data_IF_951887076652
#
_entry.id   IF_951887076652
#
_cell.length_a   1.000
_cell.length_b   1.000
_cell.length_c   1.000
_cell.angle_alpha   90.00
_cell.angle_beta   90.00
_cell.angle_gamma   90.00
#
_symmetry.space_group_name_H-M   'P 1'
#
loop_
_entity.id
_entity.type
_entity.pdbx_description
1 polymer ?
#
# COMPACT_ATOMS: atom_id res chain seq x y z
N UNK A 1 -2.85 21.32 -16.84
CA UNK A 1 -1.73 22.21 -17.58
C UNK A 1 -0.12 21.53 -17.60
N UNK A 2 0.14 20.93 -16.34
CA UNK A 2 1.70 20.29 -16.06
C UNK A 2 1.72 19.13 -16.66
N UNK A 3 0.78 18.46 -16.55
CA UNK A 3 1.38 17.06 -16.92
C UNK A 3 1.19 16.79 -18.69
N UNK A 4 0.24 17.54 -19.41
CA UNK A 4 -0.20 17.63 -21.09
C UNK A 4 1.59 17.75 -21.87
N UNK A 5 2.14 18.64 -20.94
CA UNK A 5 2.94 19.29 -21.12
C UNK A 5 4.62 18.40 -20.92
N UNK A 6 4.62 17.69 -20.19
CA UNK A 6 5.75 16.70 -20.41
C UNK A 6 5.22 15.39 -20.87
N UNK A 7 3.87 15.46 -21.43
CA UNK A 7 4.06 14.04 -21.71
C UNK A 7 3.60 14.41 -23.56
N UNK A 8 3.55 15.53 -24.23
CA UNK A 8 3.55 16.02 -25.34
C UNK A 8 4.52 15.72 -26.00
N UNK A 9 5.79 15.26 -26.13
CA UNK A 9 6.88 14.50 -26.59
C UNK A 9 7.17 12.76 -26.39
N UNK A 10 6.65 12.62 -25.37
CA UNK A 10 6.81 11.16 -25.29
C UNK A 10 6.26 10.00 -25.71
N UNK A 11 5.90 9.45 -26.87
CA UNK A 11 4.71 9.05 -27.24
C UNK A 11 4.94 7.57 -26.54
N UNK A 12 6.00 6.80 -26.21
CA UNK A 12 6.47 5.59 -25.47
C UNK A 12 5.62 6.17 -23.59
N UNK A 13 5.71 6.43 -23.38
CA UNK A 13 5.26 7.20 -22.41
C UNK A 13 3.51 7.03 -22.08
N UNK A 14 3.06 8.19 -22.80
CA UNK A 14 1.74 7.96 -23.85
C UNK A 14 0.68 6.73 -23.66
N UNK A 15 1.59 5.53 -24.72
CA UNK A 15 1.20 4.38 -25.22
C UNK A 15 1.29 3.58 -23.85
N UNK A 16 2.59 3.30 -22.57
CA UNK A 16 2.48 2.96 -21.55
C UNK A 16 1.27 3.12 -20.74
N UNK A 17 0.91 4.23 -20.33
CA UNK A 17 0.16 4.98 -19.29
C UNK A 17 -0.98 5.08 -19.84
N UNK A 18 -1.58 4.53 -20.91
CA UNK A 18 -3.12 4.57 -21.83
C UNK A 18 -3.12 2.82 -21.82
N UNK A 19 -2.76 2.50 -22.07
CA UNK A 19 -2.38 0.77 -21.47
C UNK A 19 -2.26 0.36 -20.04
N UNK A 20 -1.96 0.68 -19.24
CA UNK A 20 -1.81 1.16 -17.68
C UNK A 20 -3.67 1.43 -16.81
N UNK A 21 -3.48 2.38 -17.19
CA UNK A 21 -5.29 2.69 -17.14
C UNK A 21 -6.40 2.05 -18.02
N UNK A 22 -5.70 1.51 -19.24
CA UNK A 22 -6.78 0.29 -19.86
C UNK A 22 -7.40 -0.61 -18.84
N UNK A 23 -6.06 -1.32 -18.42
CA UNK A 23 -5.78 -2.38 -17.17
C UNK A 23 -6.18 -2.30 -16.67
N UNK A 24 -5.96 -1.45 -16.01
CA UNK A 24 -6.70 -1.21 -14.29
C UNK A 24 -8.19 -0.96 -14.24
N UNK A 25 -9.05 -0.50 -15.52
CA UNK A 25 -10.38 -0.29 -15.53
C UNK A 25 -10.80 -1.66 -15.90
N UNK A 26 -10.54 -2.33 -16.67
CA UNK A 26 -10.54 -3.28 -17.61
C UNK A 26 -10.97 -4.29 -17.02
N UNK A 27 -9.66 -4.76 -16.27
CA UNK A 27 -9.85 -5.90 -15.42
C UNK A 27 -10.78 -6.03 -14.12
N UNK A 28 -11.31 -5.13 -13.65
CA UNK A 28 -11.90 -5.31 -12.48
C UNK A 28 -13.41 -5.17 -13.10
N UNK A 29 -13.72 -4.29 -13.86
CA UNK A 29 -14.62 -4.80 -14.99
C UNK A 29 -15.19 -6.09 -15.81
N UNK A 30 -14.29 -6.28 -16.33
CA UNK A 30 -14.73 -8.15 -16.56
C UNK A 30 -14.83 -8.88 -15.78
N UNK A 31 -14.20 -8.66 -14.53
CA UNK A 31 -14.00 -9.71 -13.33
C UNK A 31 -16.15 -9.51 -12.88
N UNK A 32 -16.19 -8.12 -12.62
CA UNK A 32 -17.91 -7.80 -11.97
C UNK A 32 -19.02 -8.33 -13.13
N UNK A 33 -18.86 -7.71 -14.33
CA UNK A 33 -19.93 -7.50 -15.67
C UNK A 33 -19.96 -9.21 -16.42
N UNK A 34 -19.14 -9.55 -16.46
CA UNK A 34 -18.98 -10.65 -17.19
C UNK A 34 -19.75 -12.10 -16.77
N UNK A 35 -19.97 -12.60 -17.16
CA UNK A 35 -20.43 -13.92 -16.67
C UNK A 35 -19.41 -15.28 -16.79
N UNK A 36 -19.49 -15.57 -15.36
CA UNK A 36 -18.36 -16.05 -15.35
C UNK A 36 -18.54 -17.74 -16.28
N UNK A 37 -19.44 -18.16 -17.06
CA UNK A 37 -19.23 -18.96 -18.72
C UNK A 37 -18.86 -18.47 -19.24
N UNK A 38 -18.25 -17.27 -19.36
CA UNK A 38 -17.70 -16.71 -20.89
C UNK A 38 -16.43 -16.78 -20.52
N UNK A 39 -16.11 -17.02 -21.75
CA UNK A 39 -13.78 -17.51 -22.09
C UNK A 39 -13.65 -15.94 -21.33
N UNK A 40 -14.28 -14.84 -21.88
CA UNK A 40 -13.81 -13.32 -21.01
C UNK A 40 -14.17 -12.83 -19.65
N UNK A 41 -14.40 -14.14 -19.12
CA UNK A 41 -14.87 -13.64 -17.34
C UNK A 41 -13.15 -13.58 -16.84
N UNK A 42 -12.94 -12.87 -16.09
CA UNK A 42 -11.32 -13.00 -15.08
C UNK A 42 -12.30 -13.30 -13.94
N UNK A 43 -11.56 -14.61 -13.42
CA UNK A 43 -11.99 -14.72 -11.67
C UNK A 43 -10.96 -14.04 -10.68
N UNK A 44 -11.56 -14.07 -10.07
CA UNK A 44 -10.83 -13.15 -8.96
C UNK A 44 -9.60 -13.54 -8.54
N UNK A 45 -9.71 -14.43 -8.83
CA UNK A 45 -8.04 -14.99 -8.46
C UNK A 45 -6.62 -14.70 -9.44
N UNK A 46 -7.38 -14.18 -10.98
CA UNK A 46 -6.74 -13.73 -11.55
C UNK A 46 -6.45 -12.27 -11.42
N UNK A 47 -7.64 -11.51 -11.23
CA UNK A 47 -7.43 -9.49 -10.46
C UNK A 47 -6.44 -9.99 -9.40
N UNK A 48 -6.52 -10.81 -8.56
CA UNK A 48 -5.03 -10.59 -7.44
C UNK A 48 -3.52 -10.85 -7.66
N UNK A 49 -3.68 -12.03 -8.87
CA UNK A 49 -2.53 -11.97 -9.17
C UNK A 49 -1.70 -11.02 -10.26
N UNK A 50 -2.85 -10.36 -10.84
CA UNK A 50 -2.22 -9.09 -11.68
C UNK A 50 -2.27 -7.97 -10.62
N UNK A 51 -3.11 -8.03 -9.88
CA UNK A 51 -2.61 -6.60 -8.81
C UNK A 51 -1.49 -7.08 -7.82
N UNK A 52 -1.00 -8.73 -7.07
CA UNK A 52 0.27 -8.30 -6.81
C UNK A 52 1.25 -8.13 -7.81
N UNK A 53 1.61 -8.54 -9.39
CA UNK A 53 2.38 -7.95 -10.15
C UNK A 53 2.35 -6.64 -10.42
N UNK A 54 1.25 -5.69 -10.27
CA UNK A 54 1.22 -4.63 -10.65
C UNK A 54 1.80 -3.81 -9.33
N UNK A 55 1.48 -4.67 -8.27
CA UNK A 55 2.02 -3.54 -6.92
C UNK A 55 3.91 -3.84 -6.93
N UNK A 56 3.96 -5.10 -7.19
CA UNK A 56 5.93 -5.47 -7.39
C UNK A 56 6.40 -4.38 -8.62
N UNK A 57 5.78 -3.83 -9.85
CA UNK A 57 6.01 -3.33 -10.82
C UNK A 57 6.37 -1.92 -10.39
N UNK A 58 5.26 -1.44 -9.68
CA UNK A 58 5.53 -0.11 -8.70
C UNK A 58 6.27 0.09 -7.82
N UNK A 59 6.64 -1.04 -6.86
CA UNK A 59 7.79 -0.97 -6.13
C UNK A 59 9.37 -1.05 -6.76
N UNK A 60 9.31 -2.20 -7.98
CA UNK A 60 10.44 -1.89 -8.85
C UNK A 60 10.65 -0.64 -9.28
N UNK A 61 9.92 0.00 -9.59
CA UNK A 61 9.80 1.46 -10.54
C UNK A 61 10.44 2.40 -9.45
N UNK A 62 9.90 2.31 -7.87
CA UNK A 62 10.04 3.43 -7.18
C UNK A 62 11.67 3.23 -6.38
N UNK A 63 12.30 2.05 -6.01
CA UNK A 63 13.42 1.73 -6.38
C UNK A 63 14.52 2.09 -7.49
N UNK A 64 14.09 2.09 -8.94
CA UNK A 64 15.24 1.90 -9.82
C UNK A 64 14.91 3.86 -9.85
N UNK A 65 13.71 4.58 -9.38
CA UNK A 65 13.84 5.97 -9.31
C UNK A 65 14.59 6.60 -8.07
N UNK A 66 15.10 5.73 -6.94
CA UNK A 66 15.95 6.33 -5.93
C UNK A 66 17.46 5.73 -6.13
N UNK A 67 17.63 4.37 -6.76
CA UNK A 67 19.02 3.57 -6.69
C UNK A 67 19.38 3.86 -8.21
N UNK A 68 18.76 3.33 -9.31
CA UNK A 68 18.60 3.75 -10.98
C UNK A 68 19.31 5.14 -11.34
N UNK A 69 18.47 6.07 -10.90
CA UNK A 69 18.29 7.70 -10.99
C UNK A 69 18.95 8.62 -10.35
N UNK A 70 19.24 8.65 -9.01
CA UNK A 70 19.65 9.25 -7.97
C UNK A 70 21.05 8.48 -7.61
N UNK A 71 20.83 7.59 -7.76
CA UNK A 71 22.58 6.46 -7.11
C UNK A 71 22.43 6.64 -5.82
N UNK A 72 21.29 6.19 -5.10
CA UNK A 72 20.51 6.07 -3.71
C UNK A 72 20.40 5.08 -3.29
N UNK A 73 21.45 4.05 -3.04
CA UNK A 73 20.92 2.79 -2.49
C UNK A 73 20.21 2.80 -1.19
N UNK A 74 18.99 2.63 -1.40
CA UNK A 74 17.78 1.97 -0.15
C UNK A 74 17.24 0.78 -0.24
N UNK A 75 17.91 -0.14 1.25
CA UNK A 75 17.04 -1.13 1.19
C UNK A 75 15.89 -0.76 2.11
N UNK A 76 15.21 -0.17 2.77
CA UNK A 76 14.25 0.27 3.49
C UNK A 76 12.52 0.58 2.63
N UNK A 77 13.03 0.24 1.05
CA UNK A 77 12.03 0.89 0.28
C UNK A 77 10.25 0.59 0.78
N UNK A 78 10.39 -0.95 0.72
CA UNK A 78 9.18 -1.95 1.17
C UNK A 78 8.23 -1.57 2.31
N UNK A 79 9.00 -0.76 3.23
CA UNK A 79 7.98 0.19 4.44
C UNK A 79 7.06 1.42 4.01
N UNK A 80 7.23 1.69 2.88
CA UNK A 80 6.76 3.24 2.42
C UNK A 80 5.46 2.24 1.96
N UNK A 81 5.34 1.37 1.13
CA UNK A 81 4.66 0.66 0.36
C UNK A 81 3.67 0.08 1.19
N UNK A 82 4.43 -0.80 2.67
CA UNK A 82 3.52 -1.59 3.68
C UNK A 82 2.54 -0.68 4.05
N UNK A 83 3.21 0.25 4.48
CA UNK A 83 1.92 1.51 5.50
C UNK A 83 0.94 1.73 4.56
N UNK A 84 1.26 2.42 3.26
CA UNK A 84 0.15 2.50 2.49
C UNK A 84 -0.68 1.67 1.83
N UNK A 85 0.11 0.39 2.08
CA UNK A 85 -1.38 -0.86 2.13
C UNK A 85 -1.89 -1.31 3.40
N UNK A 86 -1.29 -1.00 4.33
CA UNK A 86 -1.79 -1.79 5.71
C UNK A 86 -3.06 -0.44 5.68
N UNK A 87 -2.34 0.76 5.48
CA UNK A 87 -4.01 2.11 5.83
C UNK A 87 -5.37 1.47 4.78
N UNK A 88 -5.04 0.79 3.37
CA UNK A 88 -5.55 0.57 2.31
C UNK A 88 -6.33 -0.88 3.30
N UNK A 89 -5.77 -1.83 3.93
CA UNK A 89 -6.03 -2.53 4.68
C UNK A 89 -7.06 -2.64 5.69
N UNK A 90 -6.76 -1.64 6.32
CA UNK A 90 -7.73 -1.26 7.58
C UNK A 90 -9.16 -0.29 7.14
N UNK A 91 -8.74 -0.27 5.97
CA UNK A 91 -10.24 0.50 5.02
C UNK A 91 -11.55 -1.07 4.83
N UNK A 92 -10.64 -1.57 3.73
CA UNK A 92 -11.22 -2.74 3.36
C UNK A 92 -11.38 -3.58 4.55
N UNK A 93 -10.56 -4.14 6.28
CA UNK A 93 -11.33 -4.64 7.04
C UNK A 93 -12.36 -4.01 7.35
N UNK A 94 -12.68 -2.70 8.17
CA UNK A 94 -13.54 -1.98 8.21
C UNK A 94 -15.21 -2.35 7.62
N UNK A 95 -15.05 -2.66 6.05
CA UNK A 95 -15.86 -2.78 5.02
C UNK A 95 -16.34 -3.68 5.49
N UNK A 96 -16.07 -4.64 5.54
CA UNK A 96 -16.35 -6.37 5.66
C UNK A 96 -17.41 -5.95 6.52
N UNK A 97 -17.26 -5.71 7.91
CA UNK A 97 -18.21 -5.63 9.43
C UNK A 97 -19.07 -6.98 9.24
N UNK A 98 -20.38 -6.57 9.51
CA UNK A 98 -21.44 -8.24 9.63
C UNK A 98 -21.22 -9.74 9.00
N UNK A 99 -20.58 -9.33 7.55
CA UNK A 99 -20.04 -10.49 6.80
C UNK A 99 -18.72 -11.03 7.30
N UNK A 100 -18.16 -10.36 8.17
CA UNK A 100 -17.22 -11.09 8.64
C UNK A 100 -17.28 -12.40 9.68
N UNK A 101 -16.43 -13.79 9.62
CA UNK A 101 -16.79 -14.55 10.52
C UNK A 101 -17.73 -14.30 12.19
N UNK A 102 -16.97 -13.66 12.22
CA UNK A 102 -17.48 -13.29 14.12
C UNK A 102 -18.93 -12.05 14.27
N UNK A 103 -19.23 -11.58 12.75
CA UNK A 103 -20.30 -10.75 12.56
C UNK A 103 -20.37 -9.74 12.97
N UNK A 104 -19.18 -9.18 13.90
CA UNK A 104 -19.14 -7.71 14.54
C UNK A 104 -19.40 -6.55 13.28
N UNK A 105 -19.84 -5.49 13.62
CA UNK A 105 -20.96 -4.10 12.78
C UNK A 105 -19.69 -3.10 13.08
N UNK A 106 -18.81 -3.39 13.74
CA UNK A 106 -17.66 -2.31 14.51
C UNK A 106 -16.04 -3.03 14.29
N UNK A 107 -16.13 -4.14 14.73
CA UNK A 107 -14.60 -4.99 15.24
C UNK A 107 -14.63 -5.87 14.10
N UNK A 108 -13.45 -4.94 13.25
CA UNK A 108 -12.63 -6.19 12.49
C UNK A 108 -12.71 -7.28 12.69
N UNK A 109 -12.38 -8.77 12.41
CA UNK A 109 -12.81 -9.93 12.88
C UNK A 109 -11.29 -10.30 13.57
N UNK A 110 -10.27 -10.10 13.29
CA UNK A 110 -9.08 -10.67 13.61
C UNK A 110 -9.03 -10.05 15.23
N UNK A 111 -9.79 -8.82 15.41
CA UNK A 111 -9.59 -8.26 16.86
C UNK A 111 -10.49 -8.77 17.81
N UNK A 112 -11.61 -9.24 17.30
CA UNK A 112 -12.86 -9.96 17.96
C UNK A 112 -11.87 -11.23 18.44
N UNK A 113 -11.33 -11.91 17.18
CA UNK A 113 -10.48 -13.32 17.33
C UNK A 113 -9.21 -13.42 18.51
N UNK A 114 -8.90 -11.63 18.88
CA UNK A 114 -8.06 -11.19 20.01
C UNK A 114 -8.55 -11.13 21.27
N UNK A 115 -9.92 -11.26 21.02
CA UNK A 115 -10.67 -11.09 22.25
C UNK A 115 -10.74 -9.36 22.53
N UNK A 116 -10.68 -8.11 21.69
CA UNK A 116 -10.42 -7.00 21.86
C UNK A 116 -11.54 -6.42 22.06
N UNK A 117 -12.12 -5.77 23.33
CA UNK A 117 -13.51 -5.33 23.46
C UNK A 117 -13.60 -3.94 22.47
N UNK A 118 -13.21 -3.13 22.02
CA UNK A 118 -13.42 -1.34 21.64
C UNK A 118 -12.53 -1.20 20.58
N UNK A 119 -12.65 -0.33 19.42
CA UNK A 119 -11.85 -0.24 18.37
C UNK A 119 -11.07 0.79 18.49
N UNK A 120 -9.58 0.58 18.27
CA UNK A 120 -8.47 1.50 18.79
C UNK A 120 -8.51 2.83 17.91
N UNK A 121 -8.42 4.09 18.57
CA UNK A 121 -8.42 5.21 18.24
C UNK A 121 -8.03 5.52 17.31
N UNK A 122 -6.86 5.06 16.35
CA UNK A 122 -6.30 4.93 15.09
C UNK A 122 -6.51 4.78 13.76
N UNK A 123 -7.77 3.75 14.21
CA UNK A 123 -8.84 3.16 13.33
C UNK A 123 -10.17 4.10 13.01
N UNK A 124 -10.35 4.73 13.64
CA UNK A 124 -11.47 5.56 13.59
C UNK A 124 -11.35 6.62 11.73
N UNK A 125 -12.29 6.68 11.12
CA UNK A 125 -12.35 7.60 10.13
C UNK A 125 -12.14 6.29 8.99
N UNK A 126 -11.28 5.05 9.21
CA UNK A 126 -11.16 4.05 8.38
C UNK A 126 -12.55 3.17 7.39
N UNK A 127 -13.52 3.19 7.98
CA UNK A 127 -14.78 3.40 7.55
C UNK A 127 -14.89 4.42 6.09
N UNK A 128 -14.10 5.54 5.84
CA UNK A 128 -14.60 6.47 4.59
C UNK A 128 -12.86 6.43 3.80
N UNK A 129 -13.89 6.00 2.78
CA UNK A 129 -12.58 5.85 1.57
C UNK A 129 -11.88 7.15 1.50
N UNK A 130 -12.52 8.01 1.29
CA UNK A 130 -11.80 9.27 0.98
C UNK A 130 -10.64 9.22 2.03
N UNK A 131 -11.43 9.19 3.59
CA UNK A 131 -9.99 9.31 4.34
C UNK A 131 -8.75 8.10 4.31
N UNK A 132 -8.88 7.14 4.25
CA UNK A 132 -8.38 5.86 3.93
C UNK A 132 -7.14 6.42 2.75
N UNK A 133 -7.80 7.12 1.48
CA UNK A 133 -6.92 7.87 0.41
C UNK A 133 -6.18 8.55 0.83
N UNK A 134 -6.28 9.24 1.73
CA UNK A 134 -5.55 10.33 2.23
C UNK A 134 -4.53 9.68 3.00
N UNK A 135 -4.65 8.88 3.84
CA UNK A 135 -3.81 8.16 4.81
C UNK A 135 -3.04 7.34 4.07
N UNK A 136 -3.32 6.66 3.04
CA UNK A 136 -2.52 6.18 2.09
C UNK A 136 -1.39 6.49 1.67
N UNK A 137 -1.40 7.90 1.07
CA UNK A 137 -0.36 8.87 0.96
C UNK A 137 0.18 9.73 2.44
N UNK A 138 -0.45 9.65 3.43
CA UNK A 138 -0.02 10.56 4.15
C UNK A 138 0.88 9.99 5.38
N UNK A 139 0.34 9.01 5.19
CA UNK A 139 0.98 8.54 6.31
C UNK A 139 2.72 7.61 5.92
N UNK A 140 2.94 7.20 4.75
CA UNK A 140 3.73 6.46 4.15
C UNK A 140 4.79 8.65 3.97
N UNK A 141 4.23 9.54 3.81
CA UNK A 141 4.55 10.69 3.02
C UNK A 141 5.47 11.27 4.46
N UNK A 142 4.24 11.14 5.61
CA UNK A 142 5.27 11.54 6.89
C UNK A 142 6.38 10.91 7.65
N UNK A 143 6.44 9.23 7.31
CA UNK A 143 7.26 9.19 7.39
C UNK A 143 8.43 9.27 6.77
N UNK A 144 8.61 9.54 5.60
CA UNK A 144 9.27 9.08 4.30
C UNK A 144 10.27 10.88 4.77
N UNK A 145 9.06 12.25 4.98
CA UNK A 145 9.33 13.61 5.15
C UNK A 145 10.56 13.45 6.77
N UNK A 146 10.16 12.94 7.64
CA UNK A 146 10.92 12.77 9.05
C UNK A 146 12.25 12.22 8.90
N UNK A 147 12.20 10.76 7.90
CA UNK A 147 13.00 10.32 8.22
C UNK A 147 14.25 11.07 6.94
N UNK A 148 14.03 11.94 5.97
CA UNK A 148 14.75 12.01 5.18
C UNK A 148 15.03 13.51 5.58
N UNK A 149 14.38 14.09 6.43
CA UNK A 149 15.01 15.27 6.68
C UNK A 149 15.67 15.11 8.08
N UNK A 150 16.02 14.07 8.97
CA UNK A 150 17.01 13.75 9.80
C UNK A 150 17.93 12.78 8.91
N UNK A 151 18.27 12.17 7.96
CA UNK A 151 19.04 11.75 7.02
C UNK A 151 19.95 13.12 6.35
N UNK A 152 19.33 14.16 5.62
CA UNK A 152 19.56 14.85 5.16
C UNK A 152 20.41 16.08 5.94
N UNK A 153 19.63 15.98 7.19
CA UNK A 153 20.07 16.94 8.00
C UNK A 153 21.64 16.62 8.74
N UNK A 154 22.05 15.58 8.41
CA UNK A 154 23.06 15.19 9.24
C UNK A 154 23.72 14.13 8.47
N UNK A 155 23.75 14.91 7.07
CA UNK A 155 24.87 14.94 5.83
C UNK A 155 25.35 13.55 5.57
N UNK A 156 24.13 12.45 6.03
CA UNK A 156 24.58 11.00 5.85
C UNK A 156 24.41 10.87 4.17
N UNK A 157 25.65 9.73 3.95
CA UNK A 157 26.01 9.76 2.09
C UNK A 157 26.08 8.36 1.93
N UNK A 158 26.22 7.48 1.45
CA UNK A 158 26.27 6.10 0.63
C UNK A 158 25.92 4.96 1.53
N UNK A 159 26.84 4.00 1.86
CA UNK A 159 26.33 3.25 2.66
C UNK A 159 25.16 3.21 3.99
N UNK A 160 26.00 4.22 4.39
CA UNK A 160 24.98 4.57 5.92
C UNK A 160 23.63 4.93 5.73
N UNK A 161 23.04 5.26 4.97
CA UNK A 161 22.28 5.77 4.28
C UNK A 161 21.32 4.20 4.38
N UNK A 162 21.66 3.34 3.77
CA UNK A 162 21.07 2.29 2.89
C UNK A 162 21.12 1.57 4.46
N UNK A 163 22.35 1.52 5.70
CA UNK A 163 21.90 1.01 6.57
C UNK A 163 20.71 1.72 7.36
N UNK A 164 20.74 2.44 7.48
CA UNK A 164 19.27 2.92 8.31
C UNK A 164 18.25 3.09 7.82
N UNK A 165 18.16 2.85 6.69
CA UNK A 165 16.80 2.05 6.08
C UNK A 165 16.21 1.41 6.34
N UNK A 166 17.76 0.03 6.15
CA UNK A 166 17.07 -1.07 6.70
C UNK A 166 17.01 -1.22 8.36
N UNK A 167 17.94 -0.29 8.42
CA UNK A 167 17.17 -0.17 10.56
C UNK A 167 15.93 0.09 10.70
N UNK A 168 15.13 0.77 9.80
CA UNK A 168 14.18 1.92 9.81
C UNK A 168 12.86 0.30 9.74
N UNK A 169 13.14 -0.30 8.43
CA UNK A 169 12.04 -1.40 8.24
C UNK A 169 12.14 -2.69 9.10
N UNK A 170 13.08 -3.02 9.65
CA UNK A 170 13.28 -3.49 10.44
C UNK A 170 12.51 -3.13 12.07
N UNK A 171 12.86 -2.10 12.55
CA UNK A 171 12.04 -1.22 13.65
C UNK A 171 10.73 -1.34 13.51
N UNK A 172 10.32 -1.14 11.99
CA UNK A 172 8.55 -1.15 11.66
C UNK A 172 7.97 -2.01 11.50
N UNK A 173 9.19 -3.62 10.76
CA UNK A 173 8.30 -4.48 11.32
C UNK A 173 8.23 -5.50 12.61
N UNK A 174 9.32 -5.36 13.96
CA UNK A 174 8.99 -5.13 14.92
C UNK A 174 7.96 -4.69 15.68
N UNK A 175 7.64 -3.41 15.46
CA UNK A 175 6.60 -2.50 15.52
C UNK A 175 5.04 -3.32 15.48
N UNK A 176 5.12 -3.77 14.05
CA UNK A 176 3.15 -4.41 13.63
C UNK A 176 3.50 -5.70 13.94
N UNK A 177 4.56 -6.28 14.43
CA UNK A 177 4.61 -7.63 15.21
C UNK A 177 3.91 -7.36 16.61
N UNK A 178 4.24 -6.48 17.32
CA UNK A 178 3.68 -6.04 18.67
C UNK A 178 2.52 -6.01 18.63
N UNK A 179 1.65 -6.72 19.49
CA UNK A 179 -0.15 -6.83 19.33
C UNK A 179 -0.43 -5.87 20.42
N UNK A 180 0.33 -4.98 21.37
CA UNK A 180 0.21 -3.81 22.18
C UNK A 180 0.33 -2.54 21.67
N UNK A 181 0.88 -2.25 20.18
CA UNK A 181 0.52 -1.18 19.18
C UNK A 181 -0.72 -1.36 18.77
N UNK A 182 -1.90 -2.60 18.77
CA UNK A 182 -2.86 -2.24 18.27
C UNK A 182 -2.94 -2.50 16.78
N UNK A 183 -1.74 -3.15 16.17
CA UNK A 183 -2.16 -4.00 14.72
C UNK A 183 -2.65 -5.29 14.42
N UNK A 184 -2.64 -6.18 15.71
CA UNK A 184 -3.08 -7.54 15.90
C UNK A 184 -1.58 -8.42 15.85
N UNK A 185 -0.63 -7.43 15.52
CA UNK A 185 0.66 -8.52 15.68
C UNK A 185 1.02 -9.66 14.16
N UNK A 186 1.19 -10.90 14.50
CA UNK A 186 1.29 -11.50 13.58
C UNK A 186 0.39 -12.24 12.94
N UNK A 187 -1.18 -12.09 13.47
CA UNK A 187 -2.28 -12.23 13.06
C UNK A 187 -3.28 -11.43 12.71
N UNK A 188 -2.12 -9.80 12.41
CA UNK A 188 -3.21 -8.96 12.10
C UNK A 188 -3.60 -8.50 10.22
N UNK A 189 -4.56 -8.48 10.10
CA UNK A 189 -5.63 -8.53 9.16
C UNK A 189 -5.81 -9.37 8.61
N UNK A 190 -5.74 -10.99 8.97
CA UNK A 190 -6.15 -11.81 9.14
C UNK A 190 -7.75 -12.03 8.71
#
# INVERSE_FOLDING_TARGET
MFFSKILNNDTGGKIFLSILLAVTILIPLLNIMVSPESPWHLSTYTVTIIGKYLTYALLAIAVDLVWGYLGILSLGHGAFFALGGYAMGMYLMRQIGERGVYGDPILPDFMVFLDWSELPWFWHGFDQFWFAMIMVALVPGILAFVFGWLAFRSRVTGVYLSIMTQALVYALMLAFFRNELGFGGNNGLT
#
